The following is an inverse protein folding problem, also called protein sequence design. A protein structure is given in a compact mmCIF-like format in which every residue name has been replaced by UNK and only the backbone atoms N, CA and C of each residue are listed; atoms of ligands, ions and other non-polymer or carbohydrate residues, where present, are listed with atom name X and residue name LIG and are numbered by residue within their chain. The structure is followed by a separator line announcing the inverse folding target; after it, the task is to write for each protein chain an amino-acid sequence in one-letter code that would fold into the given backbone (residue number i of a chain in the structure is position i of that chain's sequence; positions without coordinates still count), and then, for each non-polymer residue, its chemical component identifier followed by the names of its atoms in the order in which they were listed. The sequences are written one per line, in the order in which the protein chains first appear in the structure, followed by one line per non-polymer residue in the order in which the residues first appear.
data_IF_359217277910
#
_entry.id   IF_359217277910
#
_cell.length_a   1.000
_cell.length_b   1.000
_cell.length_c   1.000
_cell.angle_alpha   90.00
_cell.angle_beta   90.00
_cell.angle_gamma   90.00
#
_symmetry.space_group_name_H-M   'P 1'
#
loop_
_entity.id
_entity.type
_entity.pdbx_description
1 polymer ?
#
# COMPACT_ATOMS: atom_id res chain seq x y z
N UNK A 1 16.01 6.28 6.93
CA UNK A 1 15.00 6.44 6.18
C UNK A 1 14.30 5.67 5.45
N UNK A 2 12.62 5.08 5.36
CA UNK A 2 12.11 4.22 4.75
C UNK A 2 11.24 4.22 3.75
N UNK A 3 11.39 3.86 2.46
CA UNK A 3 10.47 3.56 1.73
C UNK A 3 9.12 2.85 2.03
N UNK A 4 7.80 2.92 1.86
CA UNK A 4 6.92 2.55 1.88
C UNK A 4 6.14 2.34 0.76
N UNK A 5 6.37 1.11 -0.01
CA UNK A 5 6.14 0.64 -1.93
C UNK A 5 4.55 0.23 -1.10
N UNK A 6 3.57 0.42 -1.68
CA UNK A 6 2.44 0.33 -1.37
C UNK A 6 1.30 0.12 -2.52
N UNK A 7 1.77 0.73 -3.57
CA UNK A 7 1.26 0.40 -5.14
C UNK A 7 1.29 -0.26 -5.67
N UNK A 8 2.32 -1.16 -5.72
CA UNK A 8 2.29 -2.14 -6.52
C UNK A 8 2.80 -1.86 -7.95
N UNK A 9 3.29 -0.72 -8.01
CA UNK A 9 3.57 0.42 -9.09
C UNK A 9 5.74 0.34 -9.86
N UNK A 10 5.43 -0.44 -10.53
CA UNK A 10 7.45 -0.74 -10.60
C UNK A 10 8.14 0.52 -10.58
N UNK A 11 7.35 1.18 -11.31
CA UNK A 11 7.98 3.01 -11.30
C UNK A 11 8.01 3.67 -10.48
N UNK A 12 6.84 3.51 -9.52
CA UNK A 12 6.65 4.17 -8.29
C UNK A 12 8.48 3.67 -7.13
N UNK A 13 8.33 2.00 -7.29
CA UNK A 13 9.33 1.36 -6.77
C UNK A 13 10.71 2.03 -7.24
N UNK A 14 10.66 2.04 -8.56
CA UNK A 14 12.06 2.42 -9.17
C UNK A 14 12.20 3.83 -8.66
N UNK A 15 11.71 4.88 -8.43
CA UNK A 15 11.64 6.14 -8.09
C UNK A 15 12.14 6.14 -6.64
N UNK A 16 11.20 5.56 -6.03
CA UNK A 16 11.25 5.25 -4.63
C UNK A 16 13.19 5.20 -4.12
N UNK A 17 13.60 3.32 -4.68
CA UNK A 17 15.01 3.45 -4.48
C UNK A 17 15.86 4.49 -4.83
N UNK A 18 15.71 5.42 -5.87
CA UNK A 18 16.82 6.76 -6.34
C UNK A 18 16.61 7.36 -5.36
N UNK A 19 15.48 7.78 -4.66
CA UNK A 19 14.59 8.80 -3.44
C UNK A 19 15.71 8.49 -1.98
N UNK A 20 16.08 7.33 -2.21
CA UNK A 20 16.15 6.89 -0.95
C UNK A 20 18.17 6.96 -0.31
N UNK A 21 18.33 7.15 1.05
CA UNK A 21 20.14 7.61 1.32
C UNK A 21 20.22 6.18 0.93
N UNK A 22 21.88 6.08 1.36
CA UNK A 22 22.58 4.46 1.41
C UNK A 22 22.46 3.79 3.02
N UNK A 23 21.63 2.95 3.05
CA UNK A 23 21.46 2.51 4.14
C UNK A 23 20.43 2.20 4.74
N UNK A 24 19.09 2.69 3.82
CA UNK A 24 17.39 2.97 4.23
C UNK A 24 17.20 1.31 3.63
N UNK A 25 16.06 1.37 4.44
CA UNK A 25 15.11 0.21 4.13
C UNK A 25 13.67 0.46 2.90
N UNK A 26 13.49 -0.88 2.61
CA UNK A 26 12.17 -0.36 1.41
C UNK A 26 10.96 -1.70 2.12
N UNK A 27 10.01 -1.44 2.45
CA UNK A 27 9.03 -2.36 2.53
C UNK A 27 7.50 -1.91 1.72
N UNK A 28 8.20 -3.62 1.38
CA UNK A 28 7.19 -4.08 -0.14
C UNK A 28 5.98 -4.92 0.28
N UNK A 29 4.77 -4.20 0.29
CA UNK A 29 3.68 -4.72 0.62
C UNK A 29 2.47 -4.42 -0.92
N UNK A 30 3.00 -3.59 -1.21
CA UNK A 30 2.13 -3.70 -3.22
C UNK A 30 2.59 -4.74 -3.81
N UNK A 31 1.53 -4.99 -4.61
CA UNK A 31 1.04 -6.63 -5.55
C UNK A 31 1.64 -6.14 -6.31
N UNK A 32 2.37 -6.45 -7.42
CA UNK A 32 2.80 -6.37 -8.45
C UNK A 32 2.23 -7.32 -9.95
N UNK A 33 1.69 -6.18 -10.92
CA UNK A 33 0.90 -7.18 -12.19
C UNK A 33 1.63 -8.06 -12.60
N UNK A 34 2.97 -7.60 -12.77
CA UNK A 34 3.59 -8.25 -13.42
C UNK A 34 5.68 -8.51 -12.96
N UNK A 35 6.24 -8.90 -13.35
CA UNK A 35 7.54 -8.98 -13.11
C UNK A 35 8.27 -7.94 -12.95
N UNK A 36 8.95 -7.14 -12.21
CA UNK A 36 9.82 -6.35 -11.87
C UNK A 36 11.46 -6.51 -11.97
N UNK A 37 11.87 -5.60 -12.95
CA UNK A 37 13.33 -5.29 -13.13
C UNK A 37 13.78 -4.75 -11.65
N UNK A 38 14.63 -4.89 -11.03
CA UNK A 38 15.27 -4.45 -10.10
C UNK A 38 16.47 -4.02 -10.14
N UNK A 39 17.35 -3.12 -10.52
CA UNK A 39 18.55 -2.68 -10.65
C UNK A 39 19.30 -3.10 -8.96
N UNK A 40 19.67 -4.26 -9.14
CA UNK A 40 20.41 -4.42 -8.23
C UNK A 40 21.40 -4.09 -7.39
N UNK A 41 22.64 -3.64 -8.46
CA UNK A 41 23.57 -2.57 -7.99
C UNK A 41 23.43 -1.56 -7.39
N UNK A 42 22.26 -0.73 -7.28
CA UNK A 42 21.76 0.08 -6.97
C UNK A 42 20.83 -0.44 -4.97
N UNK A 43 20.78 -1.29 -5.13
CA UNK A 43 20.52 -2.39 -3.66
C UNK A 43 21.87 -2.57 -2.90
N UNK A 44 23.00 -3.02 -3.99
CA UNK A 44 24.06 -3.25 -3.29
C UNK A 44 24.90 -2.19 -2.70
N UNK A 45 25.29 -1.21 -3.65
CA UNK A 45 25.93 0.32 -3.67
C UNK A 45 25.59 1.05 -2.59
N UNK A 46 24.23 1.13 -2.51
CA UNK A 46 23.29 1.97 -1.27
C UNK A 46 23.01 0.88 -0.20
N UNK A 47 24.02 -0.27 -0.10
CA UNK A 47 23.29 -0.69 1.17
C UNK A 47 21.88 -1.27 1.77
N UNK A 48 20.56 -1.10 0.97
CA UNK A 48 19.65 -1.01 0.90
C UNK A 48 19.03 -2.25 1.65
N UNK A 49 18.20 -2.26 2.36
CA UNK A 49 17.33 -3.62 3.18
C UNK A 49 15.69 -3.63 1.98
N UNK A 50 15.77 -4.89 1.78
CA UNK A 50 14.29 -4.66 1.42
C UNK A 50 13.55 -5.35 2.46
N UNK A 51 12.39 -5.38 2.90
CA UNK A 51 11.53 -6.18 3.46
C UNK A 51 9.95 -6.84 2.74
N UNK A 52 9.79 -8.09 1.93
CA UNK A 52 8.81 -7.92 1.77
C UNK A 52 7.22 -8.66 3.27
N UNK A 53 6.66 -7.91 2.54
CA UNK A 53 5.01 -7.65 3.74
C UNK A 53 4.19 -8.70 2.76
N UNK A 54 3.36 -9.43 3.54
CA UNK A 54 2.39 -10.13 3.14
C UNK A 54 1.64 -10.29 4.72
N UNK A 55 0.01 -10.27 4.28
CA UNK A 55 -0.79 -10.14 5.02
C UNK A 55 -0.56 -9.33 6.31
N UNK A 56 -0.99 -10.12 7.01
CA UNK A 56 -0.63 -9.22 9.11
C UNK A 56 -0.32 -10.32 9.92
N UNK A 57 -0.16 -9.50 11.09
CA UNK A 57 0.16 -10.67 12.33
C UNK A 57 -1.34 -11.04 12.95
N UNK A 58 -1.85 -12.10 12.83
CA UNK A 58 -3.09 -12.73 13.84
C UNK A 58 -2.37 -12.67 15.04
N UNK A 59 -3.52 -11.99 16.16
CA UNK A 59 -4.31 -11.07 16.16
C UNK A 59 -3.73 -9.69 16.48
N UNK A 60 -2.28 -9.56 16.90
CA UNK A 60 -1.61 -8.74 17.31
C UNK A 60 -1.76 -7.26 16.28
N UNK A 61 -1.45 -7.47 14.74
CA UNK A 61 -2.09 -6.11 14.15
C UNK A 61 -3.66 -5.52 14.28
N UNK A 62 -4.58 -6.52 14.26
CA UNK A 62 -5.93 -5.95 14.86
C UNK A 62 -6.36 -5.30 16.27
N UNK A 63 -5.36 -5.97 16.86
CA UNK A 63 -5.41 -4.77 18.39
C UNK A 63 -4.99 -4.02 17.92
N UNK A 64 -3.60 -3.64 17.58
CA UNK A 64 -2.50 -2.28 17.75
C UNK A 64 -4.08 -1.21 16.43
N UNK A 65 -4.60 -1.73 15.60
CA UNK A 65 -5.62 -1.21 14.42
C UNK A 65 -7.00 -0.54 15.71
N UNK A 66 -7.15 -1.75 16.30
CA UNK A 66 -8.27 -1.23 17.37
C UNK A 66 -7.51 -0.08 18.41
N UNK A 67 -6.85 -0.21 18.59
CA UNK A 67 -5.96 0.79 19.48
C UNK A 67 -5.97 1.94 19.42
N UNK A 68 -5.02 1.98 18.10
CA UNK A 68 -5.05 3.11 17.41
C UNK A 68 -6.99 3.72 17.26
N UNK A 69 -7.81 3.01 16.39
CA UNK A 69 -8.77 3.80 16.33
C UNK A 69 -9.64 4.76 17.69
N UNK A 70 -9.50 3.60 18.68
CA UNK A 70 -9.62 4.14 20.07
C UNK A 70 -8.77 5.03 20.49
N UNK A 71 -8.10 5.42 20.24
CA UNK A 71 -7.04 6.51 20.41
C UNK A 71 -7.21 7.65 19.52
N UNK A 72 -7.87 7.87 18.73
CA UNK A 72 -8.60 8.90 17.53
C UNK A 72 -7.66 8.77 16.35
N UNK A 73 -7.51 7.76 15.78
CA UNK A 73 -6.95 8.24 14.08
C UNK A 73 -8.48 7.94 14.12
N UNK A 74 -8.52 8.57 12.61
CA UNK A 74 -9.46 9.15 11.77
C UNK A 74 -9.17 8.25 10.41
N UNK A 75 -10.26 7.45 10.27
CA UNK A 75 -10.05 6.53 8.80
C UNK A 75 -10.84 7.09 7.78
N UNK A 76 -11.67 8.32 8.08
CA UNK A 76 -12.70 8.41 7.58
C UNK A 76 -12.77 9.46 6.05
N UNK A 77 -11.38 9.40 5.88
CA UNK A 77 -11.11 10.32 5.16
C UNK A 77 -10.81 9.63 3.96
N UNK A 78 -10.44 8.33 4.41
CA UNK A 78 -10.14 7.60 2.94
C UNK A 78 -11.61 7.14 2.42
N UNK A 79 -12.16 7.15 3.15
CA UNK A 79 -13.49 6.67 2.25
C UNK A 79 -14.36 7.96 1.21
N UNK A 80 -13.92 7.08 0.17
CA UNK A 80 -14.23 8.52 -1.17
C UNK A 80 -15.57 8.21 -1.84
N UNK A 81 -16.06 6.64 -1.40
CA UNK A 81 -16.92 6.74 -2.62
C UNK A 81 -18.57 5.87 -1.78
N UNK A 82 -19.51 5.84 -1.11
CA UNK A 82 -20.53 4.85 -0.93
C UNK A 82 -21.37 4.28 -1.80
N UNK A 83 -22.23 3.54 -2.33
CA UNK A 83 -22.67 3.12 -3.14
C UNK A 83 -23.88 1.78 -2.24
N UNK A 84 -25.08 1.86 -2.76
CA UNK A 84 -25.64 0.39 -2.49
C UNK A 84 -24.95 -0.56 -2.88
N UNK A 85 -25.97 -1.96 -2.19
CA UNK A 85 -25.01 -3.50 -2.59
C UNK A 85 -25.58 -3.62 -4.81
N UNK A 86 -26.86 -2.86 -4.55
CA UNK A 86 -27.27 -2.86 -5.75
C UNK A 86 -26.25 -2.73 -6.96
N UNK A 87 -25.76 -1.52 -6.55
CA UNK A 87 -24.76 -0.72 -7.58
C UNK A 87 -23.20 -0.85 -7.44
N UNK A 88 -23.52 -2.38 -7.51
CA UNK A 88 -21.73 -3.10 -6.93
C UNK A 88 -21.43 -2.52 -8.97
N UNK A 89 -21.75 -2.94 -9.91
CA UNK A 89 -21.03 -2.59 -11.13
C UNK A 89 -20.42 -1.27 -11.19
N UNK A 90 -21.16 -0.22 -11.18
CA UNK A 90 -20.87 1.13 -10.94
C UNK A 90 -19.29 1.19 -9.93
N UNK A 91 -19.71 0.61 -8.51
CA UNK A 91 -18.47 0.68 -7.92
C UNK A 91 -17.18 0.00 -8.16
N UNK A 92 -17.35 -0.55 -8.68
CA UNK A 92 -16.37 -1.84 -9.27
C UNK A 92 -15.66 -1.17 -10.75
N UNK A 93 -16.40 -0.30 -11.25
CA UNK A 93 -16.21 0.02 -12.77
C UNK A 93 -14.91 1.29 -12.32
N UNK A 94 -15.76 2.38 -11.14
CA UNK A 94 -14.62 2.97 -10.14
C UNK A 94 -13.77 2.93 -9.79
N UNK A 95 -13.60 1.34 -8.87
CA UNK A 95 -12.37 0.95 -8.67
C UNK A 95 -11.14 0.88 -9.72
N UNK A 96 -11.42 -0.17 -10.80
CA UNK A 96 -10.69 -0.59 -11.67
C UNK A 96 -10.51 1.41 -12.89
N UNK A 97 -11.00 2.46 -12.40
CA UNK A 97 -10.49 3.46 -12.76
C UNK A 97 -9.19 4.30 -12.95
N UNK A 98 -8.58 3.76 -10.98
CA UNK A 98 -7.85 3.94 -10.22
C UNK A 98 -8.36 5.50 -9.35
N UNK A 99 -9.46 6.15 -9.65
CA UNK A 99 -9.66 7.46 -9.46
C UNK A 99 -10.50 7.75 -7.85
N UNK A 100 -10.32 6.67 -7.15
CA UNK A 100 -11.00 6.99 -5.62
C UNK A 100 -10.25 6.28 -4.67
N UNK A 101 -10.31 6.88 -3.33
CA UNK A 101 -9.78 5.91 -2.34
C UNK A 101 -10.74 4.79 -1.69
N UNK A 102 -11.06 4.43 -0.54
CA UNK A 102 -12.18 3.18 -0.23
C UNK A 102 -13.20 3.60 -0.97
N UNK A 103 -14.08 2.51 -1.67
CA UNK A 103 -15.52 2.25 -2.18
C UNK A 103 -16.22 1.46 -1.12
N UNK A 104 -17.31 2.09 -0.33
CA UNK A 104 -17.96 1.17 0.23
C UNK A 104 -19.52 0.67 -0.59
N UNK A 105 -19.57 -0.78 -0.30
CA UNK A 105 -21.02 -1.42 -0.60
C UNK A 105 -21.87 -1.24 0.97
N UNK A 106 -22.87 -0.54 0.68
CA UNK A 106 -24.12 -0.40 2.00
C UNK A 106 -25.01 -1.33 1.51
N UNK A 107 -25.15 -2.53 2.59
CA UNK A 107 -26.93 -2.95 2.17
C UNK A 107 -28.14 -2.45 2.56
#
# INVERSE_FOLDING_TARGET
VVLLEMSGSSQALASGLRALRKGGAVSLLGIFSDNVSLDLDAVIFNQLTLYGINGRRMFDTWFQMQAALEAGLDITPVISHKFKLEEYEEAMALLNSGRCGKVLLIP
#
